data_IF_434200149325
#
_entry.id   IF_434200149325
#
_cell.length_a   1.000
_cell.length_b   1.000
_cell.length_c   1.000
_cell.angle_alpha   90.00
_cell.angle_beta   90.00
_cell.angle_gamma   90.00
#
_symmetry.space_group_name_H-M   'P 1'
#
loop_
_entity.id
_entity.type
_entity.pdbx_description
1 polymer ?
#
# COMPACT_ATOMS: atom_id res chain seq x y z
N UNK A 1 24.12 -18.22 -53.75
CA UNK A 1 24.66 -18.42 -52.28
C UNK A 1 24.19 -16.96 -51.46
N UNK A 2 25.36 -15.42 -52.08
CA UNK A 2 25.40 -14.27 -51.53
C UNK A 2 24.00 -13.50 -51.38
N UNK A 3 22.94 -13.62 -51.88
CA UNK A 3 21.42 -13.36 -52.31
C UNK A 3 20.80 -13.79 -51.29
N UNK A 4 20.83 -15.07 -51.05
CA UNK A 4 19.95 -15.93 -50.22
C UNK A 4 20.75 -15.03 -48.51
N UNK A 5 21.78 -15.23 -48.00
CA UNK A 5 22.64 -14.74 -46.96
C UNK A 5 21.61 -13.30 -46.94
N UNK A 6 21.59 -12.28 -47.55
CA UNK A 6 20.91 -11.11 -47.57
C UNK A 6 19.78 -11.34 -47.21
N UNK A 7 18.50 -12.03 -48.28
CA UNK A 7 17.54 -12.30 -47.88
C UNK A 7 17.61 -12.81 -46.06
N UNK A 8 18.12 -13.44 -45.75
CA UNK A 8 18.11 -14.43 -44.26
C UNK A 8 18.64 -12.87 -43.35
N UNK A 9 19.29 -12.38 -43.69
CA UNK A 9 19.63 -11.04 -42.63
C UNK A 9 18.71 -10.23 -42.40
N UNK A 10 17.94 -9.96 -43.94
CA UNK A 10 16.69 -9.10 -44.09
C UNK A 10 15.19 -9.50 -43.08
N UNK A 11 15.38 -10.82 -43.18
CA UNK A 11 13.78 -11.36 -42.56
C UNK A 11 14.65 -11.53 -40.43
N UNK A 12 15.69 -11.87 -40.47
CA UNK A 12 15.72 -11.63 -38.90
C UNK A 12 16.11 -10.23 -38.24
N UNK A 13 16.66 -9.16 -39.29
CA UNK A 13 16.39 -7.73 -38.89
C UNK A 13 14.69 -7.45 -38.42
N UNK A 14 13.66 -8.25 -39.53
CA UNK A 14 12.61 -7.69 -39.31
C UNK A 14 11.92 -8.91 -37.82
N UNK A 15 12.33 -9.87 -37.90
CA UNK A 15 11.92 -10.53 -36.67
C UNK A 15 12.30 -9.70 -35.08
N UNK A 16 13.71 -9.55 -35.16
CA UNK A 16 14.02 -8.45 -34.00
C UNK A 16 13.49 -6.87 -33.96
N UNK A 17 13.27 -6.65 -34.92
CA UNK A 17 12.19 -5.50 -35.05
C UNK A 17 10.99 -5.20 -34.48
N UNK A 18 10.56 -6.65 -34.69
CA UNK A 18 8.99 -7.31 -33.88
C UNK A 18 8.91 -7.35 -32.68
N UNK A 19 10.25 -8.40 -32.76
CA UNK A 19 10.00 -8.54 -30.51
C UNK A 19 10.81 -7.21 -30.22
N UNK A 20 11.47 -6.28 -30.78
CA UNK A 20 11.47 -4.93 -29.86
C UNK A 20 10.19 -4.08 -29.93
N UNK A 21 9.59 -4.28 -30.96
CA UNK A 21 7.80 -3.91 -30.72
C UNK A 21 6.99 -4.29 -29.62
N UNK A 22 7.31 -5.38 -29.25
CA UNK A 22 6.42 -6.35 -28.04
C UNK A 22 7.06 -6.26 -27.07
N UNK A 23 8.46 -6.05 -26.96
CA UNK A 23 9.17 -5.82 -25.53
C UNK A 23 8.83 -4.33 -25.12
N UNK A 24 8.58 -3.04 -25.77
CA UNK A 24 8.67 -2.21 -25.67
C UNK A 24 6.57 -1.68 -25.35
N UNK A 25 5.89 -2.93 -25.88
CA UNK A 25 4.74 -2.56 -24.85
C UNK A 25 3.97 -3.46 -23.87
N UNK A 26 5.04 -4.40 -23.58
CA UNK A 26 5.30 -5.00 -22.33
C UNK A 26 5.95 -4.05 -21.10
N UNK A 27 6.86 -2.81 -21.57
CA UNK A 27 7.83 -2.13 -20.91
C UNK A 27 6.35 -1.19 -20.60
N UNK A 28 5.92 -0.42 -21.49
CA UNK A 28 4.82 0.44 -21.69
C UNK A 28 3.73 -0.43 -20.48
N UNK A 29 3.31 -1.59 -20.73
CA UNK A 29 2.23 -2.06 -19.53
C UNK A 29 2.85 -2.27 -17.81
N UNK A 30 4.06 -2.42 -18.04
CA UNK A 30 4.38 -2.65 -17.00
C UNK A 30 4.78 -0.94 -16.05
N UNK A 31 4.94 -0.37 -16.80
CA UNK A 31 5.05 1.32 -16.22
C UNK A 31 3.64 1.83 -16.12
N UNK A 32 2.68 1.29 -16.68
CA UNK A 32 1.48 1.72 -15.92
C UNK A 32 1.19 0.89 -14.95
N UNK A 33 1.36 -0.75 -14.47
CA UNK A 33 1.22 -1.29 -13.33
C UNK A 33 1.71 -0.53 -11.98
N UNK A 34 3.41 -0.10 -12.33
CA UNK A 34 3.97 0.54 -11.24
C UNK A 34 3.03 2.12 -10.72
N UNK A 35 2.57 2.76 -11.79
CA UNK A 35 1.89 4.15 -11.66
C UNK A 35 0.42 3.89 -10.27
N UNK A 36 0.01 2.80 -10.96
CA UNK A 36 -1.25 1.83 -10.11
C UNK A 36 -0.83 1.56 -8.74
N UNK A 37 0.56 0.74 -8.36
CA UNK A 37 0.94 0.31 -7.41
C UNK A 37 1.73 1.58 -6.16
N UNK A 38 2.11 2.49 -7.09
CA UNK A 38 2.06 4.05 -6.01
C UNK A 38 0.96 4.47 -5.85
N UNK A 39 0.28 4.58 -6.40
CA UNK A 39 -0.98 5.30 -5.82
C UNK A 39 -1.98 4.42 -4.95
N UNK A 40 -2.01 3.08 -5.03
CA UNK A 40 -2.42 2.36 -4.08
C UNK A 40 -1.46 2.73 -2.33
N UNK A 41 -0.20 2.93 -2.78
CA UNK A 41 0.91 2.83 -1.33
C UNK A 41 0.55 3.94 -0.81
N UNK A 42 0.29 5.35 -1.32
CA UNK A 42 -0.38 6.52 -1.30
C UNK A 42 -1.44 6.49 -0.57
N UNK A 43 -2.49 5.78 -1.26
CA UNK A 43 -3.54 5.90 -0.22
C UNK A 43 -3.54 4.97 0.74
N UNK A 44 -2.73 3.86 0.57
CA UNK A 44 -2.69 2.99 2.36
C UNK A 44 -1.95 3.70 3.05
N UNK A 45 -1.10 4.49 2.82
CA UNK A 45 0.00 5.55 4.12
C UNK A 45 -0.58 6.77 4.49
N UNK A 46 -2.04 7.01 3.68
CA UNK A 46 -2.98 8.27 3.83
C UNK A 46 -3.85 7.19 4.80
N UNK A 47 -4.49 6.30 4.94
CA UNK A 47 -5.71 5.05 5.56
C UNK A 47 -4.59 4.63 6.60
N UNK A 48 -3.32 4.90 6.61
CA UNK A 48 -2.69 4.23 8.03
C UNK A 48 -2.67 5.58 8.78
N UNK A 49 -2.21 6.40 8.00
CA UNK A 49 -2.09 7.72 9.14
C UNK A 49 -3.29 8.04 10.06
N UNK A 50 -4.58 8.00 9.63
CA UNK A 50 -6.00 8.09 10.11
C UNK A 50 -6.34 7.32 10.94
N UNK A 51 -5.75 6.00 10.72
CA UNK A 51 -5.50 5.00 11.80
C UNK A 51 -4.97 4.98 13.04
N UNK A 52 -3.84 5.58 13.05
CA UNK A 52 -2.75 6.26 13.73
C UNK A 52 -3.99 6.93 14.82
N UNK A 53 -4.35 8.09 14.13
CA UNK A 53 -4.82 9.25 15.08
C UNK A 53 -6.06 8.49 15.50
N UNK A 54 -6.89 7.61 15.30
CA UNK A 54 -8.52 7.58 15.56
C UNK A 54 -7.82 6.56 16.85
N UNK A 55 -6.89 5.59 16.53
CA UNK A 55 -6.00 4.79 17.84
C UNK A 55 -5.88 6.27 19.17
N UNK A 56 -5.21 6.69 18.77
CA UNK A 56 -4.63 7.76 19.64
C UNK A 56 -5.85 8.68 20.30
N UNK A 57 -6.77 9.12 19.27
CA UNK A 57 -8.53 9.62 20.59
C UNK A 57 -9.01 8.48 21.02
N UNK A 58 -9.32 7.05 20.29
CA UNK A 58 -9.61 6.07 21.51
C UNK A 58 -9.01 5.33 22.49
N UNK A 59 -7.77 5.51 22.52
CA UNK A 59 -6.63 5.39 23.78
C UNK A 59 -6.62 6.51 24.79
N UNK A 60 -7.25 7.91 23.99
CA UNK A 60 -7.18 8.98 24.83
C UNK A 60 -8.76 9.09 25.79
N UNK A 61 -10.10 9.00 24.95
CA UNK A 61 -10.82 8.75 25.57
C UNK A 61 -11.37 7.30 26.33
N UNK A 62 -10.41 6.36 26.02
CA UNK A 62 -10.70 5.14 27.53
C UNK A 62 -10.10 5.67 28.51
N UNK A 63 -8.76 6.54 28.56
CA UNK A 63 -7.85 6.86 30.18
C UNK A 63 -8.60 8.22 30.59
N UNK A 64 -9.60 8.73 29.71
CA UNK A 64 -10.80 9.77 30.39
C UNK A 64 -12.00 8.99 31.30
N UNK A 65 -12.27 8.02 30.72
CA UNK A 65 -13.28 6.96 31.24
C UNK A 65 -13.05 6.42 32.71
N UNK A 66 -11.06 5.88 32.41
CA UNK A 66 -11.02 5.52 33.71
C UNK A 66 -10.75 6.26 34.69
N UNK A 67 -10.40 7.71 34.38
CA UNK A 67 -10.27 8.94 35.32
C UNK A 67 -11.45 8.76 36.10
N UNK A 68 -12.72 9.15 35.55
CA UNK A 68 -13.41 9.02 35.80
C UNK A 68 -14.34 8.01 36.27
N UNK A 69 -13.97 7.00 36.17
CA UNK A 69 -14.41 5.43 36.74
C UNK A 69 -13.67 5.83 38.38
N UNK A 70 -12.44 5.88 38.57
CA UNK A 70 -11.65 6.02 40.01
C UNK A 70 -12.14 6.95 40.58
N UNK A 71 -12.52 8.47 39.75
CA UNK A 71 -13.15 9.26 41.11
C UNK A 71 -14.26 8.53 41.15
N UNK A 72 -15.14 8.41 40.18
CA UNK A 72 -16.76 7.69 40.86
C UNK A 72 -16.86 7.25 41.98
N UNK A 73 -15.62 5.88 42.11
CA UNK A 73 -15.74 4.68 42.78
C UNK A 73 -15.33 5.50 44.18
N UNK A 74 -14.60 6.54 44.04
CA UNK A 74 -13.99 7.04 45.51
C UNK A 74 -15.15 7.78 46.05
N UNK A 75 -16.20 8.19 45.19
CA UNK A 75 -17.15 8.88 46.12
C UNK A 75 -18.94 7.87 46.36
N UNK A 76 -18.93 6.94 45.63
CA UNK A 76 -20.12 5.71 45.85
C UNK A 76 -19.32 4.09 46.63
N UNK A 77 -18.01 4.84 47.21
CA UNK A 77 -17.53 3.88 48.10
C UNK A 77 -17.60 2.12 47.38
N UNK A 78 -17.90 1.86 46.27
CA UNK A 78 -18.27 0.95 45.58
C UNK A 78 -17.54 0.48 44.63
N UNK A 79 -16.03 -0.10 44.72
CA UNK A 79 -15.06 -0.83 43.62
C UNK A 79 -15.66 -1.31 42.50
N UNK A 80 -15.68 -0.49 41.21
CA UNK A 80 -16.14 -0.14 39.64
C UNK A 80 -15.49 -1.10 39.05
N UNK A 81 -13.95 -1.37 39.17
CA UNK A 81 -13.53 -1.90 38.68
C UNK A 81 -11.92 -3.07 39.27
N UNK A 82 -11.89 -3.88 38.64
CA UNK A 82 -10.28 -4.60 39.08
C UNK A 82 -8.97 -3.59 38.27
N UNK A 83 -7.97 -3.03 39.26
CA UNK A 83 -7.00 -2.24 38.06
C UNK A 83 -5.69 -3.34 37.68
N UNK A 84 -6.24 -3.34 36.24
CA UNK A 84 -5.15 -4.08 35.76
C UNK A 84 -3.56 -4.01 36.28
N UNK A 85 -2.59 -4.88 36.60
CA UNK A 85 -1.97 -4.58 37.63
C UNK A 85 -0.42 -4.17 36.25
#
# INVERSE_FOLDING_TARGET
MEQDIFQQILLELKSLKEGQEATNKRLDSVDARFNQVDARLDKMQEDLEILKEDAKVTRASVNTLLDWAEDAQIEVKIPLYKKAQ
#
